data_IF_771558900592
#
_entry.id   IF_771558900592
#
_cell.length_a   1.000
_cell.length_b   1.000
_cell.length_c   1.000
_cell.angle_alpha   90.00
_cell.angle_beta   90.00
_cell.angle_gamma   90.00
#
_symmetry.space_group_name_H-M   'P 1'
#
loop_
_entity.id
_entity.type
_entity.pdbx_description
1 polymer ?
#
# COMPACT_ATOMS: atom_id res chain seq x y z
N UNK A 1 29.40 -20.15 52.45
CA UNK A 1 29.35 -18.59 51.08
C UNK A 1 28.96 -19.25 50.05
N UNK A 2 27.66 -18.72 49.63
CA UNK A 2 26.97 -18.56 48.17
C UNK A 2 26.94 -17.57 48.30
N UNK A 3 27.95 -17.49 46.50
CA UNK A 3 27.92 -16.33 45.92
C UNK A 3 26.58 -16.38 45.12
N UNK A 4 25.60 -14.90 45.14
CA UNK A 4 24.67 -14.68 44.22
C UNK A 4 25.16 -13.64 43.09
N UNK A 5 25.23 -14.43 41.63
CA UNK A 5 25.51 -14.18 40.38
C UNK A 5 24.09 -13.63 39.87
N UNK A 6 23.89 -11.77 40.29
CA UNK A 6 22.46 -11.29 39.74
C UNK A 6 23.04 -10.93 38.48
N UNK A 7 22.28 -11.81 37.29
CA UNK A 7 22.30 -11.60 35.93
C UNK A 7 21.34 -10.19 35.63
N UNK A 8 22.10 -9.04 35.35
CA UNK A 8 21.52 -8.08 34.80
C UNK A 8 21.05 -7.92 33.31
N UNK A 9 19.56 -8.22 33.27
CA UNK A 9 19.14 -7.72 31.99
C UNK A 9 19.39 -6.61 31.16
N UNK A 10 20.15 -6.53 30.20
CA UNK A 10 20.89 -5.17 29.53
C UNK A 10 19.51 -5.06 28.50
N UNK A 11 18.77 -4.17 28.33
CA UNK A 11 17.97 -3.73 27.23
C UNK A 11 18.89 -3.29 25.96
N UNK A 12 18.30 -4.21 25.10
CA UNK A 12 18.92 -4.13 23.54
C UNK A 12 18.27 -2.92 23.12
N UNK A 13 19.29 -1.73 23.09
CA UNK A 13 18.69 -0.34 22.89
C UNK A 13 19.32 -0.59 20.99
N UNK A 14 18.81 -1.04 20.04
CA UNK A 14 19.41 -1.30 18.47
C UNK A 14 19.27 0.58 18.44
N UNK A 15 20.81 1.02 18.65
CA UNK A 15 21.39 1.86 17.64
C UNK A 15 21.38 1.59 16.10
N UNK A 16 20.57 2.54 15.49
CA UNK A 16 20.38 2.58 14.17
C UNK A 16 22.00 3.36 14.06
N UNK A 17 23.19 3.26 13.79
CA UNK A 17 24.31 4.10 12.94
C UNK A 17 23.99 4.29 12.15
N UNK A 18 23.74 5.39 12.03
CA UNK A 18 24.30 6.98 10.57
C UNK A 18 25.49 6.66 10.34
N UNK A 19 25.74 5.26 9.84
CA UNK A 19 27.05 5.38 9.04
C UNK A 19 27.02 6.34 8.05
N UNK A 20 28.44 6.63 8.07
CA UNK A 20 28.68 8.09 7.51
C UNK A 20 28.92 7.74 5.69
N UNK A 21 28.36 8.15 4.50
CA UNK A 21 28.09 7.90 3.32
C UNK A 21 29.74 7.14 2.53
N UNK A 22 30.14 5.61 2.68
CA UNK A 22 31.12 5.27 1.96
C UNK A 22 30.89 5.17 0.66
N UNK A 23 31.73 6.18 -0.24
CA UNK A 23 31.67 6.59 -1.41
C UNK A 23 31.14 5.51 -2.42
N UNK A 24 30.97 4.28 -2.47
CA UNK A 24 30.83 2.72 -3.15
C UNK A 24 29.63 2.29 -2.67
N UNK A 25 28.95 2.61 -1.85
CA UNK A 25 27.21 2.26 -1.84
C UNK A 25 26.53 2.56 -2.56
N UNK A 26 26.45 1.16 -3.52
CA UNK A 26 25.50 1.74 -4.51
C UNK A 26 23.96 2.61 -4.04
N UNK A 27 23.06 3.25 -4.50
CA UNK A 27 21.89 3.91 -4.08
C UNK A 27 20.96 2.67 -3.44
N UNK A 28 20.71 2.18 -2.38
CA UNK A 28 20.01 1.07 -2.29
C UNK A 28 18.52 1.79 -3.03
N UNK A 29 18.35 0.87 -3.88
CA UNK A 29 17.10 1.00 -4.89
C UNK A 29 16.00 1.18 -3.58
N UNK A 30 15.82 2.96 -4.04
CA UNK A 30 14.27 3.21 -2.96
C UNK A 30 13.03 2.14 -3.49
N UNK A 31 13.19 1.22 -4.72
CA UNK A 31 12.25 0.90 -5.64
C UNK A 31 11.77 -0.89 -4.69
N UNK A 32 12.98 -1.30 -4.05
CA UNK A 32 12.32 -2.74 -3.32
C UNK A 32 11.14 -2.88 -2.27
N UNK A 33 10.08 -3.42 -2.74
CA UNK A 33 9.34 -3.86 -2.19
C UNK A 33 9.77 -4.52 -0.62
N UNK A 34 8.36 -3.87 0.38
CA UNK A 34 8.47 -4.24 1.61
C UNK A 34 7.39 -5.49 1.72
N UNK A 35 7.70 -6.48 2.12
CA UNK A 35 6.26 -7.65 2.41
C UNK A 35 5.87 -7.58 3.37
N UNK A 36 4.82 -7.16 4.22
CA UNK A 36 4.07 -7.61 5.53
C UNK A 36 3.55 -8.79 5.13
N UNK A 37 4.10 -9.90 5.90
CA UNK A 37 2.88 -11.53 5.72
C UNK A 37 2.55 -11.20 7.45
N UNK A 38 1.16 -11.44 7.11
CA UNK A 38 0.64 -11.58 8.80
C UNK A 38 0.51 -13.48 9.17
N UNK A 39 -0.02 -13.52 10.54
CA UNK A 39 -0.12 -14.29 11.22
C UNK A 39 -1.48 -15.38 10.43
N UNK A 40 -1.73 -14.91 9.79
CA UNK A 40 -3.19 -15.93 9.19
C UNK A 40 -2.73 -15.85 7.60
N UNK A 41 -1.02 -15.61 7.28
CA UNK A 41 -1.09 -16.71 6.05
C UNK A 41 -1.20 -14.80 4.75
N UNK A 42 -2.12 -13.84 5.19
CA UNK A 42 -2.14 -12.95 4.29
C UNK A 42 -0.90 -12.60 3.95
N UNK A 43 -0.39 -11.22 2.71
CA UNK A 43 0.59 -10.80 2.70
C UNK A 43 0.03 -9.79 1.98
N UNK A 44 1.21 -8.16 2.42
CA UNK A 44 0.71 -7.23 1.99
C UNK A 44 2.27 -6.56 1.53
N UNK A 45 2.38 -5.88 -0.15
CA UNK A 45 3.41 -5.35 -0.46
C UNK A 45 3.47 -3.65 -0.48
N UNK A 46 4.37 -3.14 -0.04
CA UNK A 46 4.55 -2.05 0.08
C UNK A 46 5.58 -1.17 -0.65
N UNK A 47 5.38 -0.04 -1.57
CA UNK A 47 6.77 0.52 -1.95
C UNK A 47 8.02 1.07 -0.80
N UNK A 48 9.03 0.38 -0.70
CA UNK A 48 9.69 0.64 0.92
C UNK A 48 10.50 2.39 0.31
N UNK A 49 9.97 2.51 -0.73
CA UNK A 49 10.82 3.89 -1.30
C UNK A 49 9.53 5.25 -0.55
N UNK A 50 8.67 4.71 -0.34
CA UNK A 50 7.36 5.12 0.30
C UNK A 50 7.18 5.44 1.56
N UNK A 51 7.78 4.84 2.69
CA UNK A 51 7.59 4.04 3.80
C UNK A 51 8.54 5.35 4.42
N UNK A 52 8.00 5.65 5.51
CA UNK A 52 9.26 6.51 6.18
C UNK A 52 9.59 5.62 7.48
N UNK A 53 8.71 5.06 7.96
CA UNK A 53 8.92 3.92 9.25
C UNK A 53 7.32 2.86 9.28
N UNK A 54 7.95 1.36 10.05
CA UNK A 54 7.15 0.79 10.10
C UNK A 54 7.12 0.81 11.22
N UNK A 55 6.22 1.27 12.92
CA UNK A 55 5.94 0.74 13.49
C UNK A 55 5.17 -0.15 14.16
N UNK A 56 5.74 -1.30 15.09
CA UNK A 56 5.25 -2.36 14.79
C UNK A 56 4.91 -2.83 15.94
N UNK A 57 4.44 -1.49 16.82
CA UNK A 57 3.76 -1.69 18.55
C UNK A 57 2.38 -1.72 18.22
N UNK A 58 1.14 -2.57 18.54
CA UNK A 58 0.14 -2.50 18.79
C UNK A 58 -0.84 -1.33 19.02
N UNK A 59 -1.90 -0.67 18.08
CA UNK A 59 -1.60 -1.04 16.41
C UNK A 59 -0.55 -1.18 15.42
N UNK A 60 -0.27 -2.03 14.78
CA UNK A 60 0.93 -1.62 14.11
C UNK A 60 0.70 -0.90 12.89
N UNK A 61 1.21 -0.45 12.48
CA UNK A 61 1.05 1.37 11.88
C UNK A 61 2.56 1.61 10.54
N UNK A 62 2.24 2.17 10.07
CA UNK A 62 3.07 2.34 8.58
C UNK A 62 2.84 3.58 8.64
N UNK A 63 4.27 4.46 8.41
CA UNK A 63 4.18 5.84 8.09
C UNK A 63 4.51 6.17 6.72
N UNK A 64 3.96 6.86 6.30
CA UNK A 64 4.69 7.22 5.06
C UNK A 64 5.60 8.17 4.58
N UNK A 65 6.34 8.92 4.29
CA UNK A 65 7.14 9.77 3.63
C UNK A 65 6.36 11.32 3.44
N UNK A 66 5.02 11.23 3.27
CA UNK A 66 4.27 11.99 3.07
C UNK A 66 3.15 12.68 3.89
N UNK A 67 3.62 12.06 5.09
CA UNK A 67 3.06 12.03 6.95
C UNK A 67 2.21 10.83 6.67
N UNK A 68 1.13 10.49 5.72
CA UNK A 68 0.08 9.55 5.78
C UNK A 68 1.03 8.31 7.16
N UNK A 69 -0.45 7.84 7.72
CA UNK A 69 -0.12 6.43 8.71
C UNK A 69 -1.12 5.83 8.39
N UNK A 70 -1.15 4.54 8.13
CA UNK A 70 -1.63 3.26 7.51
C UNK A 70 -1.76 2.36 8.83
N UNK A 71 -3.03 2.17 9.56
CA UNK A 71 -3.17 1.34 10.64
C UNK A 71 -2.85 -0.24 10.10
N UNK A 72 -2.36 -1.17 10.39
CA UNK A 72 -2.26 -2.79 9.62
C UNK A 72 -3.63 -3.68 10.28
N UNK A 73 -4.23 -4.00 9.89
CA UNK A 73 -5.20 -4.97 10.26
C UNK A 73 -5.40 -6.47 11.36
N UNK A 74 -4.26 -6.78 11.45
CA UNK A 74 -3.97 -7.84 11.29
C UNK A 74 -2.85 -8.16 12.28
N UNK A 75 -2.25 -9.01 13.13
CA UNK A 75 -1.26 -9.34 13.73
C UNK A 75 -0.26 -9.68 12.68
N UNK A 76 1.17 -9.07 12.59
CA UNK A 76 2.38 -9.47 11.71
C UNK A 76 2.82 -10.39 12.17
N UNK A 77 3.49 -11.67 11.23
CA UNK A 77 4.19 -12.77 11.79
C UNK A 77 6.26 -12.07 11.44
N UNK A 78 5.85 -12.01 9.84
CA UNK A 78 7.31 -11.08 9.91
C UNK A 78 7.34 -10.16 8.49
N UNK A 79 8.63 -9.57 8.03
CA UNK A 79 8.25 -8.39 7.01
C UNK A 79 9.71 -9.32 6.50
N UNK A 80 9.21 -9.34 5.14
CA UNK A 80 10.16 -9.70 4.00
C UNK A 80 10.76 -8.30 3.48
N UNK A 81 12.23 -8.36 2.91
CA UNK A 81 12.85 -7.28 2.06
C UNK A 81 13.62 -8.17 1.06
N UNK A 82 12.77 -8.05 0.18
CA UNK A 82 13.35 -8.42 -1.27
C UNK A 82 14.70 -7.91 -1.97
N UNK A 83 16.17 -8.92 -1.73
CA UNK A 83 16.90 -8.22 -2.28
C UNK A 83 16.77 -8.92 -4.06
N UNK A 84 15.95 -9.05 -4.44
CA UNK A 84 15.59 -9.70 -5.74
C UNK A 84 15.37 -8.48 -6.78
N UNK A 85 16.42 -8.95 -8.17
CA UNK A 85 16.45 -8.64 -9.60
C UNK A 85 14.94 -8.63 -9.46
N UNK A 86 14.59 -7.51 -10.21
CA UNK A 86 13.69 -7.01 -11.59
C UNK A 86 12.46 -7.16 -11.17
N UNK A 87 11.76 -7.77 -9.94
CA UNK A 87 10.45 -7.87 -10.17
C UNK A 87 9.34 -6.43 -10.74
N UNK A 88 8.41 -6.95 -11.56
CA UNK A 88 7.65 -6.18 -12.45
C UNK A 88 7.49 -4.59 -11.22
N UNK A 89 7.94 -3.72 -11.41
CA UNK A 89 7.91 -2.78 -10.88
C UNK A 89 6.74 -2.66 -9.90
N UNK A 90 5.96 -3.46 -8.73
CA UNK A 90 5.18 -2.81 -8.27
C UNK A 90 4.51 -1.33 -7.80
N UNK A 91 3.51 -1.24 -8.12
CA UNK A 91 3.14 0.61 -8.30
C UNK A 91 2.64 0.52 -6.95
N UNK A 92 3.49 1.81 -5.88
CA UNK A 92 3.26 1.96 -5.20
C UNK A 92 2.55 3.31 -4.80
N UNK A 93 1.75 3.57 -3.68
CA UNK A 93 1.13 4.35 -3.10
C UNK A 93 0.54 6.30 -3.96
N UNK A 94 1.89 6.86 -4.39
CA UNK A 94 1.88 7.69 -5.12
C UNK A 94 1.71 7.72 -6.31
N UNK A 95 1.78 6.47 -6.97
CA UNK A 95 1.39 6.17 -8.46
C UNK A 95 -0.41 6.30 -8.16
N UNK A 96 -0.69 6.16 -7.67
CA UNK A 96 -2.55 6.01 -7.69
C UNK A 96 -2.77 7.36 -7.05
N UNK A 97 -2.02 8.13 -6.24
CA UNK A 97 -2.66 9.80 -6.00
C UNK A 97 -3.15 10.35 -6.98
N UNK A 98 -4.36 10.94 -6.80
CA UNK A 98 -4.78 12.06 -8.05
C UNK A 98 -6.10 11.63 -8.53
N UNK A 99 -6.73 12.05 -9.81
CA UNK A 99 -8.13 11.90 -10.25
C UNK A 99 -7.95 11.26 -11.43
N UNK A 100 -8.94 10.09 -11.62
CA UNK A 100 -8.63 8.84 -12.61
C UNK A 100 -10.25 9.30 -13.20
N UNK A 101 -10.19 8.58 -14.59
CA UNK A 101 -11.29 8.80 -15.56
C UNK A 101 -11.29 7.53 -15.82
N UNK A 102 -12.35 6.82 -14.94
CA UNK A 102 -12.90 5.34 -15.50
C UNK A 102 -15.01 5.10 -15.55
N UNK A 103 -14.89 4.06 -16.41
CA UNK A 103 -16.35 3.19 -16.97
C UNK A 103 -16.93 2.77 -15.63
N UNK A 104 -18.14 3.03 -15.82
CA UNK A 104 -19.21 2.56 -15.32
C UNK A 104 -19.68 1.12 -15.22
N UNK A 105 -18.81 0.53 -16.81
CA UNK A 105 -19.33 -0.58 -16.92
C UNK A 105 -20.75 -0.84 -17.67
N UNK A 106 -21.11 -2.08 -18.26
CA UNK A 106 -22.41 -1.63 -19.16
C UNK A 106 -22.62 -1.26 -20.07
N UNK A 107 -21.87 -0.60 -21.07
CA UNK A 107 -22.43 0.90 -21.69
C UNK A 107 -22.91 1.91 -21.11
N UNK A 108 -22.55 1.95 -19.62
CA UNK A 108 -22.66 3.27 -19.04
C UNK A 108 -21.49 4.28 -19.57
N UNK A 109 -21.66 5.87 -19.20
CA UNK A 109 -20.92 6.64 -19.09
C UNK A 109 -19.38 6.79 -18.30
N UNK A 110 -18.68 7.43 -18.23
CA UNK A 110 -17.25 7.82 -17.65
C UNK A 110 -18.07 8.62 -16.66
N UNK A 111 -17.09 8.46 -15.27
CA UNK A 111 -17.18 9.10 -14.25
C UNK A 111 -15.86 9.24 -13.48
N UNK A 112 -15.34 10.15 -12.79
CA UNK A 112 -14.19 10.28 -11.91
C UNK A 112 -13.51 9.64 -10.12
N UNK A 113 -12.87 8.94 -9.98
CA UNK A 113 -12.46 8.84 -8.92
C UNK A 113 -11.47 9.45 -8.57
N UNK A 114 -11.41 10.34 -7.18
CA UNK A 114 -9.95 10.90 -6.80
C UNK A 114 -9.71 9.94 -5.57
N UNK A 115 -7.82 9.91 -5.42
CA UNK A 115 -7.37 9.35 -4.38
C UNK A 115 -6.60 10.33 -3.85
N UNK A 116 -6.80 10.84 -2.45
CA UNK A 116 -6.26 11.74 -1.43
C UNK A 116 -4.68 10.77 -0.75
N UNK A 117 -4.15 12.01 -0.54
CA UNK A 117 -2.89 11.23 -0.41
C UNK A 117 -2.95 10.80 1.58
N UNK A 118 -4.07 11.23 1.98
CA UNK A 118 -4.66 10.89 3.21
C UNK A 118 -4.92 9.48 3.29
N UNK A 119 -5.53 8.80 2.14
CA UNK A 119 -5.86 7.73 2.01
C UNK A 119 -7.91 7.42 1.96
N UNK A 120 -8.33 9.24 1.66
CA UNK A 120 -9.89 9.36 1.39
C UNK A 120 -9.86 9.27 -0.03
N UNK A 121 -11.00 8.57 -0.27
CA UNK A 121 -11.35 8.20 -1.82
C UNK A 121 -12.98 9.30 -2.48
N UNK A 122 -12.99 9.88 -3.38
CA UNK A 122 -14.04 10.52 -3.84
C UNK A 122 -14.33 9.85 -5.27
N UNK A 123 -15.61 9.47 -5.57
CA UNK A 123 -16.50 9.31 -7.11
C UNK A 123 -17.41 10.27 -7.23
N UNK A 124 -17.83 10.63 -8.59
CA UNK A 124 -18.49 11.54 -9.01
C UNK A 124 -19.34 11.31 -9.19
N UNK A 125 -20.06 10.32 -9.07
CA UNK A 125 -21.39 9.53 -8.85
C UNK A 125 -21.62 8.15 -7.76
N UNK A 126 -22.93 8.91 -7.51
CA UNK A 126 -23.61 7.72 -6.24
C UNK A 126 -23.31 8.45 -4.73
N UNK A 127 -22.83 7.42 -4.03
CA UNK A 127 -22.29 7.45 -2.96
C UNK A 127 -20.92 7.83 -3.11
N UNK A 128 -20.73 9.52 -2.89
CA UNK A 128 -19.30 10.04 -3.24
C UNK A 128 -18.08 9.83 -1.99
N UNK A 129 -17.77 9.42 -1.28
CA UNK A 129 -17.33 8.65 -0.32
C UNK A 129 -16.57 7.47 -0.06
N UNK A 130 -15.56 7.63 0.46
CA UNK A 130 -14.72 6.02 0.78
C UNK A 130 -13.66 6.13 0.79
N UNK A 131 -12.85 5.11 1.20
CA UNK A 131 -11.14 5.27 1.77
C UNK A 131 -10.65 3.84 0.82
N UNK A 132 -9.17 4.39 1.00
CA UNK A 132 -8.14 3.31 -0.04
C UNK A 132 -6.72 3.41 0.48
N UNK A 133 -6.41 2.07 0.13
CA UNK A 133 -5.26 1.55 0.30
C UNK A 133 -4.68 0.82 -0.49
N UNK A 134 -3.41 0.97 -1.25
CA UNK A 134 -2.81 -0.10 -1.84
C UNK A 134 -2.21 -1.49 -1.49
N UNK A 135 -2.21 -2.67 -2.00
CA UNK A 135 -2.35 -3.64 -1.87
C UNK A 135 -1.96 -4.64 -3.17
N UNK A 136 -1.05 -5.32 -3.25
CA UNK A 136 -0.13 -6.00 -4.03
C UNK A 136 -0.21 -5.08 -5.14
N UNK A 137 0.13 -3.98 -5.39
CA UNK A 137 0.42 -2.94 -6.31
C UNK A 137 -0.83 -2.69 -7.12
N UNK A 138 -2.11 -2.62 -6.25
CA UNK A 138 -3.64 -2.20 -6.62
C UNK A 138 -4.18 -1.17 -5.83
N UNK A 139 -4.32 -0.05 -6.11
CA UNK A 139 -5.22 0.77 -5.48
C UNK A 139 -6.59 0.02 -5.24
N UNK A 140 -6.71 -0.68 -3.79
CA UNK A 140 -8.37 -0.75 -3.09
C UNK A 140 -9.03 0.39 -2.75
N UNK A 141 -10.42 0.01 -2.80
CA UNK A 141 -11.29 1.26 -2.66
C UNK A 141 -12.38 0.61 -2.39
N UNK A 142 -13.00 1.03 -0.71
CA UNK A 142 -13.87 0.61 -0.17
C UNK A 142 -14.99 1.97 -0.39
N UNK A 143 -15.82 2.05 -0.67
CA UNK A 143 -17.19 2.87 -0.96
C UNK A 143 -17.90 2.42 0.66
N UNK A 144 -19.14 4.13 0.95
CA UNK A 144 -19.70 3.85 1.89
C UNK A 144 -20.65 3.39 1.27
N UNK A 145 -21.32 3.02 0.01
CA UNK A 145 -22.48 2.32 -0.16
C UNK A 145 -22.26 0.83 -0.19
N UNK A 146 -20.71 0.60 0.43
CA UNK A 146 -21.04 -1.09 0.09
C UNK A 146 -20.16 -1.63 -1.42
N UNK A 147 -19.48 -1.31 -2.05
CA UNK A 147 -19.11 -1.38 -3.38
C UNK A 147 -17.55 -1.18 -3.14
N UNK A 148 -16.76 -1.80 -3.96
CA UNK A 148 -15.45 -2.02 -3.93
C UNK A 148 -15.33 -1.75 -5.43
N UNK A 149 -14.00 -1.02 -5.16
CA UNK A 149 -13.20 -0.45 -6.79
C UNK A 149 -11.79 -1.10 -6.67
N UNK A 150 -10.78 -1.54 -7.49
CA UNK A 150 -9.83 -1.80 -7.26
C UNK A 150 -8.96 -1.14 -8.95
N UNK A 151 -7.86 -0.27 -9.13
CA UNK A 151 -7.58 0.84 -9.42
C UNK A 151 -6.39 -0.45 -10.07
N UNK A 152 -5.57 -1.21 -10.98
CA UNK A 152 -4.47 -1.75 -11.21
C UNK A 152 -3.91 -1.69 -12.55
N UNK A 153 -2.60 -1.89 -12.47
CA UNK A 153 -1.75 -2.39 -13.74
C UNK A 153 -1.90 -3.00 -14.77
N UNK A 154 -2.30 -2.71 -16.40
CA UNK A 154 -2.15 -4.29 -16.68
C UNK A 154 -1.18 -4.10 -18.21
N UNK A 155 -0.01 -4.22 -18.09
CA UNK A 155 0.77 -4.26 -19.04
C UNK A 155 1.29 -2.68 -18.94
N UNK A 156 0.86 -1.77 -19.97
CA UNK A 156 0.98 -0.71 -20.47
C UNK A 156 -0.12 0.41 -20.01
N UNK A 157 -1.32 0.21 -19.27
CA UNK A 157 -2.75 0.44 -19.39
C UNK A 157 -3.03 0.31 -17.45
N UNK A 158 -4.07 0.85 -17.17
CA UNK A 158 -4.50 0.52 -16.16
C UNK A 158 -6.19 0.48 -16.42
N UNK A 159 -6.59 -0.60 -15.62
CA UNK A 159 -7.95 -0.94 -15.24
C UNK A 159 -8.62 -0.78 -13.84
N UNK A 160 -9.77 -0.19 -14.05
CA UNK A 160 -11.11 -0.29 -12.85
C UNK A 160 -11.62 -2.03 -12.64
N UNK A 161 -11.52 -2.52 -11.57
CA UNK A 161 -12.36 -3.42 -11.50
C UNK A 161 -13.35 -2.93 -10.63
N UNK A 162 -14.59 -3.09 -10.30
CA UNK A 162 -15.71 -2.73 -9.62
C UNK A 162 -16.34 -4.25 -8.85
N UNK A 163 -16.46 -4.61 -7.98
CA UNK A 163 -16.94 -5.43 -6.94
C UNK A 163 -18.17 -5.17 -6.24
N UNK A 164 -19.34 -5.31 -6.43
CA UNK A 164 -20.46 -5.27 -5.75
C UNK A 164 -20.85 -5.14 -4.67
N UNK A 165 -21.98 -4.60 -3.35
CA UNK A 165 -21.67 -4.92 -2.11
C UNK A 165 -21.79 -6.71 -1.91
N UNK A 166 -21.13 -6.80 -1.02
CA UNK A 166 -20.95 -8.60 -0.64
C UNK A 166 -20.09 -9.46 -0.79
N UNK A 167 -19.56 -9.07 -2.39
CA UNK A 167 -18.13 -9.21 -2.71
C UNK A 167 -16.85 -8.63 -2.48
N UNK A 168 -15.72 -9.44 -2.32
CA UNK A 168 -14.36 -9.29 -1.43
C UNK A 168 -13.18 -8.95 -3.08
N UNK A 169 -12.34 -7.93 -2.64
CA UNK A 169 -11.31 -8.46 -3.77
C UNK A 169 -10.92 -9.50 -4.23
N UNK A 170 -10.95 -10.43 -3.54
CA UNK A 170 -10.56 -12.08 -4.18
C UNK A 170 -11.40 -12.77 -4.97
N UNK A 171 -12.70 -11.63 -4.92
CA UNK A 171 -14.08 -12.21 -5.86
C UNK A 171 -13.81 -12.22 -7.84
N UNK A 172 -14.51 -12.19 -8.50
CA UNK A 172 -14.63 -12.25 -9.73
C UNK A 172 -15.59 -10.68 -9.90
N UNK A 173 -14.68 -9.85 -10.24
CA UNK A 173 -15.41 -8.60 -10.15
C UNK A 173 -16.43 -8.53 -10.99
N UNK A 174 -17.24 -7.65 -10.74
CA UNK A 174 -18.98 -7.59 -11.73
C UNK A 174 -18.77 -6.95 -12.76
N UNK A 175 -17.41 -5.97 -13.00
CA UNK A 175 -17.31 -5.27 -14.06
C UNK A 175 -15.78 -5.11 -14.10
N UNK A 176 -15.07 -4.91 -15.32
CA UNK A 176 -13.42 -4.09 -15.50
C UNK A 176 -13.67 -3.48 -16.54
N UNK A 177 -13.39 -1.79 -16.12
CA UNK A 177 -13.09 -1.04 -17.57
C UNK A 177 -12.22 -0.37 -17.34
N UNK A 178 -11.47 0.55 -18.61
CA UNK A 178 -10.35 1.02 -18.34
C UNK A 178 -10.11 2.61 -17.19
N UNK A 179 -8.53 2.83 -16.87
CA UNK A 179 -8.90 3.63 -16.36
C UNK A 179 -7.55 4.68 -16.45
N UNK A 180 -7.67 6.02 -16.58
CA UNK A 180 -7.01 6.75 -16.84
C UNK A 180 -6.98 7.91 -15.65
N UNK A 181 -5.05 7.80 -15.30
CA UNK A 181 -5.01 8.99 -14.59
C UNK A 181 -4.84 10.57 -15.20
N UNK A 182 -5.55 10.86 -14.76
CA UNK A 182 -5.43 12.59 -15.18
C UNK A 182 -4.90 13.60 -15.54
N UNK A 183 -4.22 13.13 -14.25
CA UNK A 183 -3.27 14.13 -13.37
C UNK A 183 -1.81 13.29 -13.08
N UNK A 184 -1.70 12.85 -14.27
CA UNK A 184 -0.50 11.78 -14.07
C UNK A 184 0.95 13.03 -13.66
N UNK A 185 1.23 12.61 -12.26
CA UNK A 185 2.53 13.25 -11.55
C UNK A 185 3.97 12.97 -12.83
N UNK A 186 4.73 14.24 -13.06
CA UNK A 186 5.58 14.25 -13.70
C UNK A 186 6.83 12.88 -13.07
N UNK A 187 7.41 12.36 -14.13
CA UNK A 187 8.20 11.36 -13.90
C UNK A 187 9.50 12.21 -13.36
#
# INVERSE_FOLDING_TARGET
MRTLIRLIAIPAILFILAAAPNANASPIDEREPVVIVYKDGHRQTFAAGEIARIDLKAPATIVYKDGHREKLRAEIDHLEFSELAASPMVPGRSHFIGKWEVGQGGGGGKFFITLDADGNAKKSIGSPHGTWTVVDGEARITWDDGWRDAIRKRGSKHEKAAFEPGKTFDDEPSNVTEAHNTQPKPI
#
